data_IF_256454616457
#
_entry.id   IF_256454616457
#
_cell.length_a   1.000
_cell.length_b   1.000
_cell.length_c   1.000
_cell.angle_alpha   90.00
_cell.angle_beta   90.00
_cell.angle_gamma   90.00
#
_symmetry.space_group_name_H-M   'P 1'
#
loop_
_entity.id
_entity.type
_entity.pdbx_description
1 polymer ?
#
# COMPACT_ATOMS: atom_id res chain seq x y z
N UNK A 1 19.83 -34.01 -27.63
CA UNK A 1 20.58 -35.59 -28.04
C UNK A 1 21.55 -36.28 -26.61
N UNK A 2 22.44 -34.94 -26.27
CA UNK A 2 23.15 -35.53 -24.36
C UNK A 2 22.02 -35.68 -23.23
N UNK A 3 21.06 -35.39 -23.22
CA UNK A 3 21.01 -36.11 -21.62
C UNK A 3 20.27 -37.54 -22.08
N UNK A 4 19.62 -38.26 -23.45
CA UNK A 4 19.20 -38.90 -23.51
C UNK A 4 20.78 -40.35 -23.25
N UNK A 5 21.89 -39.89 -23.70
CA UNK A 5 23.01 -40.70 -23.61
C UNK A 5 23.69 -40.95 -22.31
N UNK A 6 22.88 -39.87 -21.43
CA UNK A 6 23.82 -39.96 -19.93
C UNK A 6 22.58 -40.94 -19.13
N UNK A 7 21.30 -40.84 -19.41
CA UNK A 7 19.45 -41.19 -18.76
C UNK A 7 20.18 -42.83 -18.54
N UNK A 8 21.02 -43.59 -19.66
CA UNK A 8 21.30 -44.57 -19.68
C UNK A 8 22.43 -45.39 -18.38
N UNK A 9 23.07 -44.20 -18.07
CA UNK A 9 24.44 -44.31 -16.88
C UNK A 9 23.68 -43.64 -15.09
N UNK A 10 22.31 -43.27 -15.25
CA UNK A 10 21.80 -43.06 -13.64
C UNK A 10 21.08 -43.83 -14.01
N UNK A 11 21.36 -44.61 -12.40
CA UNK A 11 20.96 -45.62 -12.10
C UNK A 11 20.24 -45.06 -9.96
N UNK A 12 19.43 -45.98 -9.55
CA UNK A 12 19.16 -45.60 -8.21
C UNK A 12 20.59 -46.14 -7.54
N UNK A 13 20.40 -45.04 -6.36
CA UNK A 13 21.62 -45.41 -5.54
C UNK A 13 21.70 -46.98 -5.05
N UNK A 14 22.81 -47.71 -4.61
CA UNK A 14 23.04 -48.97 -4.59
C UNK A 14 22.18 -49.37 -3.21
N UNK A 15 21.93 -50.65 -2.54
CA UNK A 15 21.50 -50.68 -0.83
C UNK A 15 23.09 -50.70 -0.28
N UNK A 16 22.45 -50.60 0.91
CA UNK A 16 23.31 -50.72 2.10
C UNK A 16 23.52 -52.24 2.34
N UNK A 17 24.95 -52.85 1.95
CA UNK A 17 25.09 -54.43 2.10
C UNK A 17 25.70 -54.08 3.72
N UNK A 18 25.20 -55.01 5.35
CA UNK A 18 25.78 -55.41 5.96
C UNK A 18 25.93 -57.13 6.24
N UNK A 19 27.25 -57.43 6.58
CA UNK A 19 27.97 -58.71 7.00
C UNK A 19 27.72 -58.74 8.02
N UNK A 20 27.32 -59.36 8.75
CA UNK A 20 27.76 -59.86 10.41
C UNK A 20 27.94 -61.55 10.83
N UNK A 21 29.09 -61.60 11.25
CA UNK A 21 29.65 -62.79 10.97
C UNK A 21 29.69 -63.43 12.69
N UNK A 22 28.59 -64.60 12.90
CA UNK A 22 28.15 -64.40 14.73
C UNK A 22 29.73 -65.60 15.10
N UNK A 23 29.88 -65.63 16.08
CA UNK A 23 30.59 -66.20 16.91
C UNK A 23 29.93 -67.25 18.21
N UNK A 24 30.23 -68.34 17.81
CA UNK A 24 29.21 -69.30 18.29
C UNK A 24 30.28 -69.51 19.78
N UNK A 25 31.50 -69.68 20.08
CA UNK A 25 32.25 -70.28 21.17
C UNK A 25 33.29 -68.78 21.41
N UNK A 26 33.40 -68.24 22.87
CA UNK A 26 34.19 -67.07 23.20
C UNK A 26 33.49 -65.98 23.93
N UNK A 27 34.52 -65.30 25.03
CA UNK A 27 33.97 -64.18 25.35
C UNK A 27 33.07 -63.12 24.26
N UNK A 28 31.62 -63.15 24.57
CA UNK A 28 31.21 -62.29 23.26
C UNK A 28 31.33 -60.53 23.46
N UNK A 29 31.84 -59.85 22.88
CA UNK A 29 31.63 -58.48 23.34
C UNK A 29 29.84 -58.40 23.08
N UNK A 30 29.57 -57.91 24.16
CA UNK A 30 28.18 -57.09 23.94
C UNK A 30 28.16 -55.65 23.13
N UNK A 31 28.29 -55.80 22.11
CA UNK A 31 28.91 -54.52 21.99
C UNK A 31 28.03 -54.85 20.17
N UNK A 32 26.75 -54.01 19.92
CA UNK A 32 26.08 -53.59 18.74
C UNK A 32 27.51 -53.04 17.81
N UNK A 33 26.99 -53.91 16.80
CA UNK A 33 28.13 -52.60 15.95
C UNK A 33 27.14 -51.30 15.19
N UNK A 34 28.16 -50.30 15.63
CA UNK A 34 27.03 -49.40 15.47
C UNK A 34 27.29 -48.78 13.45
N UNK A 35 27.03 -48.43 12.51
CA UNK A 35 27.09 -47.68 11.22
C UNK A 35 26.83 -46.12 11.32
N UNK A 36 27.87 -45.22 11.15
CA UNK A 36 27.22 -44.16 10.91
C UNK A 36 26.60 -43.50 9.15
N UNK A 37 25.63 -43.63 8.95
CA UNK A 37 24.97 -43.02 7.33
C UNK A 37 24.82 -41.43 7.40
N UNK A 38 24.95 -40.87 6.31
CA UNK A 38 24.52 -39.54 5.95
C UNK A 38 23.46 -39.78 5.30
N UNK A 39 22.58 -38.92 5.36
CA UNK A 39 21.25 -39.07 5.13
C UNK A 39 21.00 -37.55 4.65
N UNK A 40 20.72 -37.59 3.56
CA UNK A 40 19.83 -36.41 2.69
C UNK A 40 18.66 -36.13 3.80
N UNK A 41 18.51 -35.05 5.01
CA UNK A 41 17.33 -34.53 5.61
C UNK A 41 16.88 -33.77 4.20
N UNK A 42 15.32 -33.75 3.77
CA UNK A 42 14.73 -32.37 3.19
C UNK A 42 14.70 -31.22 3.80
N UNK A 43 15.56 -29.89 3.40
CA UNK A 43 15.88 -29.17 4.29
C UNK A 43 14.28 -28.19 4.45
N UNK A 44 14.26 -28.12 5.85
CA UNK A 44 13.09 -27.00 6.29
C UNK A 44 12.51 -25.60 5.15
N UNK A 45 14.12 -25.72 4.39
CA UNK A 45 14.02 -24.45 3.84
C UNK A 45 13.03 -24.36 2.35
N UNK A 46 12.48 -25.33 1.87
CA UNK A 46 11.67 -25.68 0.94
C UNK A 46 10.26 -24.43 1.43
N UNK A 47 9.55 -25.81 2.59
CA UNK A 47 8.16 -24.88 2.94
C UNK A 47 8.39 -23.34 3.78
N UNK A 48 9.72 -22.67 4.35
CA UNK A 48 9.90 -21.67 4.41
C UNK A 48 9.93 -20.62 3.36
N UNK A 49 10.28 -21.09 2.63
CA UNK A 49 10.50 -20.35 0.80
C UNK A 49 8.66 -20.40 0.42
N UNK A 50 8.00 -21.77 0.59
CA UNK A 50 6.73 -21.90 0.01
C UNK A 50 5.92 -20.57 0.78
N UNK A 51 6.59 -20.45 2.61
CA UNK A 51 5.57 -19.56 3.15
C UNK A 51 5.91 -18.44 2.92
N UNK A 52 7.08 -18.32 2.60
CA UNK A 52 7.76 -16.65 2.17
C UNK A 52 6.81 -16.02 1.19
N UNK A 53 6.74 -16.99 -0.14
CA UNK A 53 6.08 -16.36 -1.73
C UNK A 53 4.68 -16.47 -1.61
N UNK A 54 4.13 -17.15 -0.60
CA UNK A 54 2.84 -16.59 -0.05
C UNK A 54 2.42 -15.77 1.06
N UNK A 55 3.54 -14.91 2.22
CA UNK A 55 3.42 -13.60 2.96
C UNK A 55 3.43 -12.66 1.11
N UNK A 56 4.02 -13.22 0.29
CA UNK A 56 4.12 -11.61 -0.46
C UNK A 56 2.99 -10.96 -1.11
N UNK A 57 2.07 -12.37 -1.40
CA UNK A 57 0.58 -12.32 -1.71
C UNK A 57 -0.36 -11.65 -1.07
N UNK A 58 0.13 -11.75 0.19
CA UNK A 58 -0.54 -10.38 1.29
C UNK A 58 -0.09 -9.36 1.40
N UNK A 59 1.16 -8.73 0.34
CA UNK A 59 1.18 -7.82 0.32
C UNK A 59 0.49 -6.23 -0.82
N UNK A 60 -0.10 -7.34 -1.56
CA UNK A 60 -1.07 -6.97 -3.04
C UNK A 60 -2.26 -6.21 -2.08
N UNK A 61 -2.65 -7.14 -1.34
CA UNK A 61 -3.99 -6.56 -0.38
C UNK A 61 -3.42 -4.95 0.14
N UNK A 62 -2.51 -4.81 0.59
CA UNK A 62 -2.10 -4.10 1.34
C UNK A 62 -1.78 -2.85 0.63
N UNK A 63 -0.80 -2.94 -0.69
CA UNK A 63 -0.95 -1.92 -1.54
C UNK A 63 -2.16 -1.73 -2.15
N UNK A 64 -3.25 -2.24 -2.35
CA UNK A 64 -4.92 -1.86 -2.74
C UNK A 64 -5.45 -0.98 -1.79
N UNK A 65 -5.33 -0.82 -0.34
CA UNK A 65 -5.70 -0.28 0.74
C UNK A 65 -5.41 1.29 0.78
N UNK A 66 -3.62 0.88 0.65
CA UNK A 66 -3.03 2.32 0.47
C UNK A 66 -3.27 2.69 -0.33
N UNK A 67 -3.85 2.51 -1.86
CA UNK A 67 -4.77 3.09 -3.03
C UNK A 67 -5.91 3.96 -3.10
N UNK A 68 -6.92 3.41 -1.88
CA UNK A 68 -8.16 2.91 -1.55
C UNK A 68 -7.85 4.45 -0.68
N UNK A 69 -7.20 4.65 0.49
CA UNK A 69 -6.94 5.82 1.92
C UNK A 69 -6.11 6.59 0.62
N UNK A 70 -5.27 6.60 -0.04
CA UNK A 70 -4.99 8.18 -0.73
C UNK A 70 -5.85 8.61 -1.82
N UNK A 71 -6.49 7.60 -2.23
CA UNK A 71 -7.76 8.33 -3.34
C UNK A 71 -9.10 8.90 -1.79
N UNK A 72 -9.50 8.10 -0.65
CA UNK A 72 -9.90 8.92 0.16
C UNK A 72 -9.48 10.44 0.85
N UNK A 73 -8.80 10.46 1.27
CA UNK A 73 -7.80 11.61 1.30
C UNK A 73 -7.86 12.45 0.54
N UNK A 74 -7.86 12.33 -0.84
CA UNK A 74 -7.79 13.21 -1.84
C UNK A 74 -9.24 13.97 -1.90
N UNK A 75 -10.38 13.01 -2.15
CA UNK A 75 -11.29 13.36 -1.81
C UNK A 75 -12.02 14.17 -0.82
N UNK A 76 -11.75 13.76 0.48
CA UNK A 76 -11.83 15.03 1.56
C UNK A 76 -10.99 16.04 1.22
N UNK A 77 -9.97 16.59 1.09
CA UNK A 77 -9.09 17.43 0.47
C UNK A 77 -9.97 18.21 -0.57
N UNK A 78 -10.50 17.70 -1.29
CA UNK A 78 -11.22 18.40 -2.75
C UNK A 78 -12.68 18.74 -1.84
N UNK A 79 -13.38 18.22 -1.13
CA UNK A 79 -14.58 18.63 -0.43
C UNK A 79 -14.36 19.55 0.49
N UNK A 80 -13.03 19.78 1.18
CA UNK A 80 -12.75 20.64 2.21
C UNK A 80 -12.96 21.99 1.70
N UNK A 81 -11.67 22.21 0.30
CA UNK A 81 -11.51 22.99 -0.41
C UNK A 81 -13.01 23.86 -1.03
N UNK A 82 -13.98 22.48 -1.87
CA UNK A 82 -15.17 23.44 -1.67
C UNK A 82 -15.89 23.82 -1.46
N UNK A 83 -16.02 23.41 -0.02
CA UNK A 83 -16.99 24.01 1.36
C UNK A 83 -16.28 24.99 1.53
N UNK A 84 -15.24 25.52 1.58
CA UNK A 84 -14.08 26.71 1.96
C UNK A 84 -14.66 27.85 1.13
N UNK A 85 -14.74 27.75 -0.04
CA UNK A 85 -14.85 28.49 -1.37
C UNK A 85 -16.38 28.95 -1.09
N UNK A 86 -17.10 28.10 -0.63
CA UNK A 86 -18.44 28.49 -0.42
C UNK A 86 -18.62 28.86 0.73
N UNK A 87 -18.50 28.96 1.62
CA UNK A 87 -18.66 29.80 2.96
C UNK A 87 -17.60 30.45 2.74
N UNK A 88 -16.61 31.17 2.13
CA UNK A 88 -16.00 32.65 1.95
C UNK A 88 -16.64 33.52 1.68
N UNK A 89 -17.36 32.63 0.60
CA UNK A 89 -18.34 33.78 -0.29
C UNK A 89 -19.33 34.15 0.78
N UNK A 90 -20.02 33.75 1.38
CA UNK A 90 -21.36 33.79 2.63
C UNK A 90 -20.71 34.36 3.21
N UNK A 91 -19.84 34.47 3.83
CA UNK A 91 -19.00 34.82 5.66
C UNK A 91 -18.28 36.43 5.30
N UNK A 92 -18.07 36.77 3.69
CA UNK A 92 -17.03 37.76 3.70
C UNK A 92 -17.60 39.24 3.89
N UNK A 93 -18.84 39.05 3.52
CA UNK A 93 -20.15 40.54 2.93
C UNK A 93 -21.10 40.29 3.35
N UNK A 94 -21.99 39.55 3.53
CA UNK A 94 -23.68 39.79 3.09
C UNK A 94 -23.89 40.10 4.60
N UNK A 95 -23.91 39.05 5.64
CA UNK A 95 -24.41 39.62 7.13
C UNK A 95 -23.54 40.99 7.54
N UNK A 96 -22.46 41.22 6.99
CA UNK A 96 -21.69 42.59 8.07
C UNK A 96 -22.22 43.64 6.85
N UNK A 97 -22.85 43.69 5.75
CA UNK A 97 -23.29 44.80 4.89
C UNK A 97 -24.85 44.82 5.38
N UNK A 98 -25.26 43.93 5.68
CA UNK A 98 -26.64 44.34 6.95
C UNK A 98 -26.62 44.89 8.07
N UNK A 99 -25.57 45.39 8.95
CA UNK A 99 -25.44 46.13 9.70
C UNK A 99 -25.24 47.27 9.59
N UNK A 100 -25.96 48.45 9.62
CA UNK A 100 -25.34 49.83 9.71
C UNK A 100 -23.81 50.06 10.17
N UNK A 101 -23.50 49.77 11.11
CA UNK A 101 -22.04 50.30 11.47
C UNK A 101 -21.28 49.43 10.23
N UNK A 102 -20.97 48.68 9.19
CA UNK A 102 -20.66 48.82 8.28
C UNK A 102 -20.38 50.11 7.54
N UNK A 103 -21.81 50.54 7.21
CA UNK A 103 -21.73 51.63 6.66
C UNK A 103 -21.32 52.98 7.27
N UNK A 104 -20.65 52.86 8.37
CA UNK A 104 -20.25 53.81 9.38
C UNK A 104 -19.13 54.09 9.59
N UNK A 105 -17.88 53.79 8.53
CA UNK A 105 -17.22 54.60 8.04
C UNK A 105 -16.46 55.17 7.19
N UNK A 106 -14.76 55.83 7.36
CA UNK A 106 -14.54 56.76 6.69
C UNK A 106 -14.29 56.53 5.05
N UNK A 107 -14.85 55.44 4.53
CA UNK A 107 -14.72 55.33 3.13
C UNK A 107 -16.00 55.23 2.62
N UNK A 108 -17.42 55.95 3.48
CA UNK A 108 -18.85 55.73 3.10
C UNK A 108 -18.82 57.37 2.45
N UNK A 109 -18.85 58.32 2.83
CA UNK A 109 -18.37 59.42 2.50
C UNK A 109 -17.85 59.82 0.92
N UNK A 110 -16.36 59.15 0.59
CA UNK A 110 -15.92 58.64 -0.72
C UNK A 110 -16.48 58.49 -1.42
N UNK A 111 -17.09 57.08 -1.07
CA UNK A 111 -18.26 56.03 -2.33
C UNK A 111 -19.46 56.95 -2.25
N UNK A 112 -20.10 57.74 -1.38
CA UNK A 112 -21.17 58.19 -2.06
C UNK A 112 -20.96 59.02 -2.86
N UNK A 113 -19.68 60.38 -3.05
CA UNK A 113 -19.22 60.96 -3.64
C UNK A 113 -19.08 60.39 -5.33
N UNK A 114 -18.73 59.07 -5.11
CA UNK A 114 -18.14 58.66 -6.74
C UNK A 114 -19.30 58.10 -7.20
N UNK A 115 -20.54 58.06 -6.12
CA UNK A 115 -21.33 57.09 -7.05
C UNK A 115 -22.09 57.91 -7.37
N UNK A 116 -22.66 59.35 -6.97
CA UNK A 116 -23.32 60.66 -7.49
C UNK A 116 -22.65 60.85 -8.79
N UNK A 117 -21.04 61.31 -8.37
CA UNK A 117 -20.40 61.95 -9.60
C UNK A 117 -19.84 60.88 -10.69
N UNK A 118 -20.55 59.96 -10.33
CA UNK A 118 -20.54 58.55 -11.75
C UNK A 118 -21.42 58.90 -12.81
N UNK A 119 -20.66 59.74 -13.64
CA UNK A 119 -21.65 59.89 -15.55
C UNK A 119 -21.83 58.40 -15.78
N UNK A 120 -23.20 58.11 -16.29
CA UNK A 120 -23.36 57.20 -17.13
C UNK A 120 -22.89 57.06 -18.28
N UNK A 121 -22.23 55.62 -18.61
CA UNK A 121 -21.68 55.08 -20.11
C UNK A 121 -22.81 55.99 -20.82
N UNK A 122 -22.71 56.06 -21.99
CA UNK A 122 -23.41 56.72 -22.82
C UNK A 122 -23.88 55.17 -23.81
N UNK A 123 -24.96 54.20 -23.57
CA UNK A 123 -25.66 53.44 -24.19
C UNK A 123 -26.66 52.88 -23.39
N UNK A 124 -26.88 52.76 -22.01
CA UNK A 124 -27.59 52.04 -21.25
C UNK A 124 -29.00 52.90 -20.60
N UNK A 125 -29.46 53.39 -21.33
CA UNK A 125 -30.87 53.45 -20.96
C UNK A 125 -31.82 52.06 -20.73
N UNK A 126 -32.04 52.15 -19.77
CA UNK A 126 -33.62 51.08 -19.87
C UNK A 126 -34.60 50.78 -20.80
N UNK A 127 -34.84 49.65 -21.17
CA UNK A 127 -35.91 49.00 -21.62
C UNK A 127 -36.81 49.02 -20.25
N UNK A 128 -38.14 49.07 -20.79
CA UNK A 128 -39.08 49.13 -19.77
C UNK A 128 -40.09 48.14 -20.21
#
# INVERSE_FOLDING_TARGET
MVPQKISHHLSPPQPIHLEHKVKLSGNSPAGTTCYDVLVDVPLPLEKEMSAFLANTERHKEIDAYDETICASIKKIQEHNRRRAFFLGDASRNAEKERRADFYNQPWVDDAVIRYLNRKPAPGMEAHE
#
